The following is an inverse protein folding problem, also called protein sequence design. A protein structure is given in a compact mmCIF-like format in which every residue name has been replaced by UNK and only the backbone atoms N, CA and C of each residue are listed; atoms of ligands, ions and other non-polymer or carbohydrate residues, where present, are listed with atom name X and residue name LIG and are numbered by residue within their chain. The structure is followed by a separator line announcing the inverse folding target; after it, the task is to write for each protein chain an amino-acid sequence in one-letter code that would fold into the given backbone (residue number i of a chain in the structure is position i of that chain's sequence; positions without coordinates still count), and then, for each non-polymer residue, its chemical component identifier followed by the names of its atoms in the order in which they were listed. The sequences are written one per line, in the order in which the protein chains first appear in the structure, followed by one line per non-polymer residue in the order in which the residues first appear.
data_IF_798090759056
#
_entry.id   IF_798090759056
#
_cell.length_a   1.000
_cell.length_b   1.000
_cell.length_c   1.000
_cell.angle_alpha   90.00
_cell.angle_beta   90.00
_cell.angle_gamma   90.00
#
_symmetry.space_group_name_H-M   'P 1'
#
loop_
_entity.id
_entity.type
_entity.pdbx_description
1 polymer ?
#
# COMPACT_ATOMS: atom_id res chain seq x y z
N UNK A 1 -9.42 -15.02 10.00
CA UNK A 1 -8.41 -14.18 10.85
C UNK A 1 -8.43 -12.76 10.40
N UNK A 2 -8.58 -11.58 11.23
CA UNK A 2 -8.17 -10.45 10.84
C UNK A 2 -7.26 -9.85 11.80
N UNK A 3 -6.06 -9.37 10.37
CA UNK A 3 -4.90 -8.15 11.04
C UNK A 3 -5.85 -6.78 11.82
N UNK A 4 -4.92 -6.46 12.21
CA UNK A 4 -4.71 -4.95 12.96
C UNK A 4 -4.16 -4.01 12.01
N UNK A 5 -5.09 -2.90 11.64
CA UNK A 5 -3.61 -2.19 10.80
C UNK A 5 -3.54 -0.99 11.38
N UNK A 6 -2.40 -0.25 11.81
CA UNK A 6 -2.00 0.91 12.18
C UNK A 6 -0.82 1.27 11.39
N UNK A 7 -1.43 2.87 11.55
CA UNK A 7 -0.18 3.83 10.90
C UNK A 7 1.00 4.40 11.26
N UNK A 8 2.11 4.45 11.15
CA UNK A 8 3.25 4.86 11.57
C UNK A 8 2.92 6.78 11.87
N UNK A 9 2.78 7.46 12.52
CA UNK A 9 3.01 9.21 12.02
C UNK A 9 1.45 9.22 11.74
N UNK A 10 1.56 10.11 10.54
CA UNK A 10 0.66 10.43 9.62
C UNK A 10 0.92 10.42 8.19
N UNK A 11 2.19 9.98 7.83
CA UNK A 11 2.22 9.61 6.89
C UNK A 11 1.47 9.00 5.69
N UNK A 12 0.55 8.38 6.16
CA UNK A 12 -1.00 7.22 5.25
C UNK A 12 -1.86 8.47 5.46
N UNK A 13 -1.87 8.58 6.40
CA UNK A 13 -3.29 10.16 6.36
C UNK A 13 -3.09 11.15 5.49
N UNK A 14 -1.97 11.67 5.24
CA UNK A 14 -1.72 12.50 4.75
C UNK A 14 -1.22 12.07 2.61
N UNK A 15 -0.78 10.82 2.85
CA UNK A 15 -1.03 10.23 1.80
C UNK A 15 -2.31 10.10 0.79
N UNK A 16 -3.29 9.51 1.90
CA UNK A 16 -4.89 8.93 1.31
C UNK A 16 -5.53 10.87 1.22
N UNK A 17 -5.29 11.70 1.57
CA UNK A 17 -5.49 12.88 1.15
C UNK A 17 -5.25 13.50 -0.11
N UNK A 18 -4.17 13.13 -0.01
CA UNK A 18 -3.17 13.80 -1.65
C UNK A 18 -4.19 13.35 -2.77
N UNK A 19 -4.76 12.17 -2.19
CA UNK A 19 -4.92 11.45 -3.66
C UNK A 19 -6.85 11.60 -3.90
N UNK A 20 -7.01 11.55 -4.96
CA UNK A 20 -8.52 11.37 -5.38
C UNK A 20 -9.83 10.17 -4.87
N UNK A 21 -10.50 10.61 -4.56
CA UNK A 21 -11.68 9.67 -4.05
C UNK A 21 -11.49 8.16 -4.20
N UNK A 22 -11.50 8.16 -6.01
CA UNK A 22 -11.57 6.77 -6.73
C UNK A 22 -10.10 6.66 -6.54
N UNK A 23 -9.58 6.80 -5.84
CA UNK A 23 -8.05 6.20 -5.64
C UNK A 23 -7.82 6.07 -4.58
N UNK A 24 -8.21 6.53 -3.74
CA UNK A 24 -8.06 6.59 -2.29
C UNK A 24 -9.13 5.09 -1.91
N UNK A 25 -10.35 4.86 -2.28
CA UNK A 25 -11.04 3.87 -2.43
C UNK A 25 -10.18 2.51 -2.79
N UNK A 26 -9.71 2.91 -3.76
CA UNK A 26 -9.17 1.69 -4.10
C UNK A 26 -7.94 0.93 -3.53
N UNK A 27 -6.90 2.30 -2.74
CA UNK A 27 -6.04 1.65 -1.65
C UNK A 27 -6.69 1.31 -0.07
N UNK A 28 -7.67 1.51 0.12
CA UNK A 28 -8.56 0.82 0.85
C UNK A 28 -8.92 -0.52 0.81
N UNK A 29 -9.10 -0.58 -0.74
CA UNK A 29 -9.81 -2.23 -0.93
C UNK A 29 -8.73 -3.05 -0.58
N UNK A 30 -7.64 -2.91 -1.11
CA UNK A 30 -6.09 -3.56 -0.96
C UNK A 30 -6.07 -3.27 0.58
N UNK A 31 -6.09 -2.29 1.37
CA UNK A 31 -5.83 -2.62 2.93
C UNK A 31 -7.32 -3.79 3.28
N UNK A 32 -8.28 -3.48 2.88
CA UNK A 32 -9.13 -4.80 3.49
C UNK A 32 -8.69 -6.24 2.97
N UNK A 33 -8.29 -6.20 1.99
CA UNK A 33 -8.11 -7.29 1.49
C UNK A 33 -6.74 -7.92 2.24
N UNK A 34 -6.06 -7.54 2.62
CA UNK A 34 -4.70 -7.83 3.38
C UNK A 34 -5.11 -7.72 4.79
N UNK A 35 -6.16 -6.99 5.81
CA UNK A 35 -6.60 -7.21 6.98
C UNK A 35 -7.31 -8.29 7.04
N UNK A 36 -7.82 -9.08 6.00
CA UNK A 36 -8.73 -10.04 6.06
C UNK A 36 -8.48 -11.30 5.29
N UNK A 37 -7.28 -11.35 4.73
CA UNK A 37 -6.82 -12.68 4.15
C UNK A 37 -5.32 -12.72 4.52
N UNK A 38 -5.26 -14.15 4.80
CA UNK A 38 -4.06 -14.84 5.33
C UNK A 38 -2.67 -14.07 4.23
N UNK A 39 -3.15 -14.47 2.74
CA UNK A 39 -2.18 -14.44 2.29
C UNK A 39 -2.76 -13.70 0.71
N UNK A 40 -2.25 -12.55 0.19
CA UNK A 40 -2.06 -12.11 -0.97
C UNK A 40 -1.46 -12.63 -2.00
N UNK A 41 -1.67 -12.32 -3.09
CA UNK A 41 -0.92 -12.35 -4.25
C UNK A 41 0.10 -11.69 -4.50
N UNK A 42 1.22 -11.69 -5.26
CA UNK A 42 2.38 -10.77 -5.67
C UNK A 42 2.05 -9.59 -6.46
N UNK A 43 0.77 -9.23 -6.70
CA UNK A 43 0.11 -8.70 -7.52
C UNK A 43 -0.72 -6.95 -6.42
N UNK A 44 -0.52 -7.84 -5.23
CA UNK A 44 -0.94 -6.98 -4.37
C UNK A 44 -0.18 -6.63 -3.09
N UNK A 45 0.75 -7.42 -2.53
CA UNK A 45 1.87 -7.50 -1.84
C UNK A 45 3.26 -8.05 -2.13
N UNK A 46 4.17 -7.22 -2.08
CA UNK A 46 5.53 -7.83 -2.32
C UNK A 46 6.47 -7.82 -1.07
N UNK A 47 7.28 -8.51 -0.98
CA UNK A 47 8.22 -8.01 0.32
C UNK A 47 9.56 -7.24 -0.70
N UNK A 48 10.00 -6.89 0.23
CA UNK A 48 11.24 -5.58 -0.45
C UNK A 48 12.48 -6.79 0.07
N UNK A 49 12.31 -6.20 1.48
CA UNK A 49 14.16 -6.24 2.19
C UNK A 49 13.57 -6.29 3.53
N UNK A 50 14.39 -7.24 4.59
CA UNK A 50 14.50 -7.10 5.70
C UNK A 50 13.14 -6.94 6.19
N UNK A 51 12.32 -7.77 6.09
CA UNK A 51 10.56 -7.54 6.63
C UNK A 51 9.87 -6.01 6.21
N UNK A 52 9.89 -5.80 5.33
CA UNK A 52 9.65 -4.55 4.79
C UNK A 52 8.43 -5.25 3.67
N UNK A 53 7.39 -4.83 3.54
CA UNK A 53 6.72 -5.09 2.54
C UNK A 53 5.97 -3.95 1.73
N UNK A 54 5.33 -4.24 0.32
CA UNK A 54 4.53 -3.26 0.22
C UNK A 54 3.56 -3.50 -0.57
N UNK A 55 2.81 -2.88 -0.46
CA UNK A 55 1.59 -2.79 -0.94
C UNK A 55 0.86 -2.14 -1.75
N UNK A 56 0.44 -2.62 -2.90
CA UNK A 56 0.56 -2.25 -4.61
C UNK A 56 -1.40 -2.16 -4.85
N UNK A 57 -1.65 -0.77 -4.92
CA UNK A 57 -3.02 -0.99 -5.60
C UNK A 57 -3.07 0.21 -6.98
N UNK A 58 -3.60 -0.53 -8.26
CA UNK A 58 -3.46 0.31 -9.05
C UNK A 58 -4.76 0.96 -9.54
N UNK A 59 -4.62 1.88 -10.49
CA UNK A 59 -6.07 2.58 -11.08
C UNK A 59 -5.44 3.59 -11.66
N UNK A 60 -6.29 3.81 -12.91
CA UNK A 60 -6.12 4.41 -14.01
C UNK A 60 -4.86 4.65 -14.66
N UNK A 61 -3.79 2.79 -14.89
CA UNK A 61 -2.21 3.37 -14.96
C UNK A 61 -1.61 4.02 -13.88
N UNK A 62 -2.18 4.34 -12.60
CA UNK A 62 -1.37 4.41 -11.55
C UNK A 62 -0.89 3.94 -10.82
N UNK A 63 0.10 3.58 -9.99
CA UNK A 63 0.51 2.80 -8.75
C UNK A 63 0.80 3.59 -7.53
N UNK A 64 -0.17 2.47 -6.50
CA UNK A 64 0.49 3.78 -5.59
C UNK A 64 1.08 2.26 -4.64
N UNK A 65 1.91 2.76 -4.07
CA UNK A 65 2.81 2.01 -3.31
C UNK A 65 2.71 2.45 -1.75
N UNK A 66 2.86 1.33 -0.69
CA UNK A 66 2.53 1.75 0.49
C UNK A 66 3.54 0.43 1.58
N UNK A 67 4.26 0.90 2.18
CA UNK A 67 5.70 0.22 2.43
C UNK A 67 4.91 -0.18 3.99
N UNK A 68 4.82 -1.27 4.58
CA UNK A 68 4.31 -1.66 5.68
C UNK A 68 5.35 -2.78 6.56
N UNK A 69 5.17 -3.15 7.26
CA UNK A 69 5.82 -4.45 8.49
C UNK A 69 4.93 -4.99 9.23
N UNK A 70 4.75 -6.32 9.19
CA UNK A 70 4.29 -7.09 10.05
C UNK A 70 5.04 -6.83 11.76
N UNK A 71 3.61 -6.42 12.55
CA UNK A 71 4.35 -6.64 14.08
C UNK A 71 3.76 -7.61 14.57
N UNK A 72 3.90 -8.89 15.07
CA UNK A 72 3.13 -9.51 15.88
C UNK A 72 1.77 -10.59 15.29
N UNK A 73 2.04 -10.57 14.07
CA UNK A 73 0.69 -10.76 12.88
C UNK A 73 0.25 -9.14 12.88
N UNK A 74 -0.07 -8.63 13.06
CA UNK A 74 -0.51 -6.90 12.90
C UNK A 74 0.75 -6.25 11.80
N UNK A 75 -0.53 -5.33 10.93
CA UNK A 75 0.26 -4.49 9.90
C UNK A 75 0.59 -2.88 10.51
N UNK A 76 1.74 -2.44 9.91
CA UNK A 76 2.35 -1.48 10.37
C UNK A 76 2.59 -0.65 9.38
N UNK A 77 1.82 0.25 8.94
CA UNK A 77 1.68 0.86 7.52
C UNK A 77 2.99 2.11 8.21
N UNK A 78 4.20 1.83 7.42
CA UNK A 78 5.76 2.84 7.90
C UNK A 78 5.03 4.18 7.00
N UNK A 79 5.84 4.36 5.98
CA UNK A 79 5.22 5.57 5.16
C UNK A 79 4.64 5.84 3.85
N UNK A 80 4.36 6.75 3.69
CA UNK A 80 3.70 6.29 2.60
C UNK A 80 4.22 6.15 1.37
N UNK A 81 3.36 5.55 0.37
CA UNK A 81 3.97 4.99 -0.83
C UNK A 81 3.67 6.35 -1.48
N UNK A 82 3.92 6.59 -2.47
CA UNK A 82 3.63 7.49 -4.01
C UNK A 82 3.07 6.96 -4.96
N UNK A 83 2.15 7.86 -5.62
CA UNK A 83 1.64 7.63 -6.60
C UNK A 83 2.85 8.03 -7.89
N UNK A 84 2.97 6.44 -8.32
CA UNK A 84 3.86 6.11 -9.90
C UNK A 84 3.06 5.92 -11.09
N UNK A 85 3.40 6.49 -12.27
CA UNK A 85 2.49 6.48 -13.48
C UNK A 85 3.52 5.67 -13.79
N UNK A 86 3.13 4.63 -15.04
CA UNK A 86 3.69 3.75 -15.95
C UNK A 86 4.55 4.49 -17.05
N UNK A 87 3.91 5.75 -17.53
CA UNK A 87 4.99 6.67 -18.57
C UNK A 87 6.48 7.08 -17.21
N UNK A 88 5.92 7.64 -15.71
CA UNK A 88 6.91 8.05 -15.84
C UNK A 88 7.91 6.90 -15.55
N UNK A 89 7.91 5.98 -14.82
CA UNK A 89 8.90 4.59 -15.30
C UNK A 89 10.02 4.93 -16.21
N UNK A 90 9.10 4.87 -17.84
CA UNK A 90 9.81 4.90 -18.57
C UNK A 90 10.57 5.50 -18.88
N UNK A 91 10.56 6.88 -18.70
CA UNK A 91 10.95 8.08 -18.65
C UNK A 91 12.02 8.72 -17.67
N UNK A 92 11.98 7.04 -16.99
CA UNK A 92 13.51 7.40 -16.31
C UNK A 92 14.71 7.10 -16.21
N UNK A 93 14.67 6.21 -17.75
CA UNK A 93 15.68 5.44 -18.25
C UNK A 93 16.41 6.91 -18.92
#
# INVERSE_FOLDING_TARGET
MERKIRAYKNYFTEFITSIGEIEARKVFYVLDMLKMQERLSTRFVKHIEDGIFELRAEHGGNIFRIFFIFDEGNVVLLFNGYKKSRKRLLEKR
#
